data_IF_679711715251
#
_entry.id   IF_679711715251
#
_cell.length_a   1.000
_cell.length_b   1.000
_cell.length_c   1.000
_cell.angle_alpha   90.00
_cell.angle_beta   90.00
_cell.angle_gamma   90.00
#
_symmetry.space_group_name_H-M   'P 1'
#
loop_
_entity.id
_entity.type
_entity.pdbx_description
1 polymer ?
#
# COMPACT_ATOMS: atom_id res chain seq x y z
N UNK A 1 -2.11 13.16 -67.42
CA UNK A 1 -2.68 11.81 -66.99
C UNK A 1 -1.38 11.14 -65.86
N UNK A 2 -0.56 11.47 -65.70
CA UNK A 2 0.80 10.86 -64.95
C UNK A 2 0.28 11.53 -63.90
N UNK A 3 0.32 12.87 -63.35
CA UNK A 3 0.16 13.82 -62.57
C UNK A 3 -1.23 13.72 -61.05
N UNK A 4 -2.01 12.91 -61.88
CA UNK A 4 -3.56 12.93 -61.54
C UNK A 4 -3.54 11.35 -60.51
N UNK A 5 -2.71 10.79 -61.50
CA UNK A 5 -2.73 9.09 -60.95
C UNK A 5 -1.15 9.32 -59.59
N UNK A 6 -0.27 10.69 -59.58
CA UNK A 6 0.70 10.45 -58.47
C UNK A 6 -0.39 11.54 -57.22
N UNK A 7 -0.97 11.98 -57.51
CA UNK A 7 -1.69 12.73 -56.64
C UNK A 7 -2.76 11.71 -55.98
N UNK A 8 -3.52 11.37 -56.88
CA UNK A 8 -4.54 10.07 -56.02
C UNK A 8 -3.32 9.23 -55.17
N UNK A 9 -2.28 8.33 -55.23
CA UNK A 9 -1.19 7.59 -55.22
C UNK A 9 -0.94 8.66 -53.59
N UNK A 10 -0.84 9.45 -53.65
CA UNK A 10 -0.16 10.45 -52.33
C UNK A 10 -1.23 10.36 -51.41
N UNK A 11 -2.53 11.34 -51.77
CA UNK A 11 -3.72 11.19 -51.03
C UNK A 11 -3.94 9.39 -50.49
N UNK A 12 -3.70 8.43 -51.29
CA UNK A 12 -4.40 7.26 -50.78
C UNK A 12 -3.07 6.68 -49.56
N UNK A 13 -1.56 6.59 -49.71
CA UNK A 13 -0.75 6.94 -49.00
C UNK A 13 -0.57 7.30 -47.70
N UNK A 14 -0.83 8.72 -47.45
CA UNK A 14 -1.07 9.71 -46.47
C UNK A 14 -2.27 8.97 -45.52
N UNK A 15 -3.58 8.56 -46.29
CA UNK A 15 -4.44 7.57 -45.24
C UNK A 15 -4.21 6.31 -44.86
N UNK A 16 -3.40 5.87 -44.41
CA UNK A 16 -3.27 4.64 -43.71
C UNK A 16 -3.32 4.83 -42.42
N UNK A 17 -3.78 4.22 -41.69
CA UNK A 17 -3.75 4.29 -40.07
C UNK A 17 -2.37 3.37 -39.62
N UNK A 18 -1.80 3.93 -38.28
CA UNK A 18 -0.69 2.92 -38.10
C UNK A 18 -0.85 2.54 -36.93
N UNK A 19 -1.22 1.45 -37.45
CA UNK A 19 -1.31 0.09 -36.95
C UNK A 19 -2.27 -0.89 -37.61
N UNK A 20 -2.33 -1.66 -38.02
CA UNK A 20 -3.47 -2.99 -38.96
C UNK A 20 -2.88 -3.98 -38.66
N UNK A 21 -3.21 -5.01 -38.22
CA UNK A 21 -3.02 -6.47 -38.39
C UNK A 21 -3.73 -7.34 -39.85
N UNK A 22 -3.12 -7.66 -40.54
CA UNK A 22 -2.75 -8.61 -41.94
C UNK A 22 -4.48 -8.78 -42.40
N UNK A 23 -5.30 -8.83 -41.82
CA UNK A 23 -6.77 -8.87 -41.58
C UNK A 23 -7.99 -8.11 -41.65
N UNK A 24 -7.43 -6.81 -41.88
CA UNK A 24 -8.24 -5.46 -42.16
C UNK A 24 -8.88 -5.28 -41.05
N UNK A 25 -9.45 -5.78 -39.59
CA UNK A 25 -9.66 -5.62 -38.25
C UNK A 25 -8.83 -4.21 -37.77
N UNK A 26 -9.22 -3.28 -37.62
CA UNK A 26 -8.83 -2.41 -36.24
C UNK A 26 -8.67 -3.52 -35.43
N UNK A 27 -7.00 -3.34 -34.59
CA UNK A 27 -6.96 -3.61 -33.57
C UNK A 27 -7.67 -3.53 -32.37
N UNK A 28 -8.24 -4.34 -31.70
CA UNK A 28 -8.93 -3.39 -30.60
C UNK A 28 -7.62 -2.42 -30.18
N UNK A 29 -8.34 -1.46 -29.97
CA UNK A 29 -7.12 -0.71 -29.25
C UNK A 29 -7.36 -0.44 -28.23
N UNK A 30 -6.10 -1.41 -27.02
CA UNK A 30 -6.17 -1.85 -25.28
C UNK A 30 -5.88 -0.26 -24.98
N UNK A 31 -6.78 -0.29 -24.55
CA UNK A 31 -6.43 0.52 -23.07
C UNK A 31 -5.42 0.25 -22.65
N UNK A 32 -4.71 1.24 -21.98
CA UNK A 32 -3.40 1.39 -21.35
C UNK A 32 -3.62 1.71 -20.43
N UNK A 33 -3.97 0.58 -19.24
CA UNK A 33 -4.19 0.52 -18.20
C UNK A 33 -3.44 1.26 -17.09
N UNK A 34 -2.43 1.29 -17.60
CA UNK A 34 -0.97 1.86 -16.78
C UNK A 34 -0.74 3.19 -16.98
N UNK A 35 -1.23 3.99 -17.75
CA UNK A 35 -1.38 5.40 -18.24
C UNK A 35 -2.49 5.70 -17.61
N UNK A 36 -3.61 5.17 -18.07
CA UNK A 36 -5.31 5.74 -17.65
C UNK A 36 -5.78 5.47 -16.29
N UNK A 37 -5.57 4.10 -16.08
CA UNK A 37 -5.76 4.10 -14.29
C UNK A 37 -7.11 2.96 -14.74
N UNK A 38 -7.41 2.27 -13.73
CA UNK A 38 -8.54 1.42 -13.45
C UNK A 38 -9.61 1.94 -13.24
N UNK A 39 -10.09 3.54 -13.03
CA UNK A 39 -10.92 3.93 -12.67
C UNK A 39 -12.05 4.13 -13.85
N UNK A 40 -13.40 3.84 -13.15
CA UNK A 40 -14.53 4.06 -14.20
C UNK A 40 -14.57 5.38 -14.96
N UNK A 41 -14.25 5.99 -14.55
CA UNK A 41 -14.06 7.51 -15.08
C UNK A 41 -13.12 7.24 -16.16
N UNK A 42 -11.99 7.09 -15.83
CA UNK A 42 -10.74 6.60 -16.78
C UNK A 42 -11.09 5.85 -18.12
N UNK A 43 -12.12 4.55 -17.97
CA UNK A 43 -12.62 3.78 -18.80
C UNK A 43 -13.77 4.41 -19.37
N UNK A 44 -14.22 5.26 -18.86
CA UNK A 44 -15.58 6.13 -19.52
C UNK A 44 -15.29 7.17 -20.63
N UNK A 45 -13.94 7.81 -20.18
CA UNK A 45 -12.93 8.58 -21.23
C UNK A 45 -12.51 8.24 -22.18
N UNK A 46 -11.53 6.78 -22.10
CA UNK A 46 -11.51 6.14 -23.43
C UNK A 46 -12.13 5.67 -24.12
N UNK A 47 -13.87 5.55 -23.79
CA UNK A 47 -14.73 4.60 -24.14
C UNK A 47 -15.60 6.12 -25.36
N UNK A 48 -15.77 7.33 -24.38
CA UNK A 48 -16.07 8.34 -25.18
C UNK A 48 -14.73 8.68 -26.01
N UNK A 49 -13.44 8.81 -26.16
CA UNK A 49 -13.02 9.21 -27.08
C UNK A 49 -12.62 8.06 -28.30
N UNK A 50 -13.40 7.16 -28.00
CA UNK A 50 -13.03 5.89 -29.14
C UNK A 50 -14.45 5.61 -29.71
N UNK A 51 -15.37 6.09 -29.29
CA UNK A 51 -17.20 5.59 -29.63
C UNK A 51 -18.02 7.22 -29.70
N UNK A 52 -17.20 8.36 -29.10
CA UNK A 52 -18.33 9.44 -29.38
C UNK A 52 -19.38 9.27 -28.18
N UNK A 53 -19.19 8.62 -27.65
CA UNK A 53 -20.51 8.49 -26.35
C UNK A 53 -20.36 8.55 -25.21
N UNK A 54 -20.65 9.49 -24.73
CA UNK A 54 -20.31 10.33 -23.21
C UNK A 54 -21.09 9.39 -22.44
N UNK A 55 -20.58 8.27 -21.34
CA UNK A 55 -20.98 7.88 -19.99
C UNK A 55 -21.28 8.90 -19.13
N UNK A 56 -22.36 9.00 -18.48
CA UNK A 56 -22.16 9.40 -17.18
C UNK A 56 -22.04 8.71 -16.05
N UNK A 57 -20.82 8.78 -15.18
CA UNK A 57 -20.73 7.96 -14.21
C UNK A 57 -20.98 8.55 -12.68
N UNK A 58 -22.06 8.16 -11.93
CA UNK A 58 -22.32 8.42 -11.09
C UNK A 58 -21.80 7.38 -9.52
N UNK A 59 -20.68 8.51 -9.16
CA UNK A 59 -20.78 7.44 -7.92
C UNK A 59 -21.20 7.51 -6.90
N UNK A 60 -21.89 6.69 -6.75
CA UNK A 60 -22.97 6.41 -5.16
C UNK A 60 -22.01 6.55 -3.73
N UNK A 61 -22.59 7.40 -3.29
CA UNK A 61 -22.10 8.21 -1.89
C UNK A 61 -21.69 6.90 -1.23
N UNK A 62 -19.94 6.97 -1.35
CA UNK A 62 -19.65 6.09 -0.18
C UNK A 62 -19.80 6.29 1.33
N UNK A 63 -20.65 5.01 2.05
CA UNK A 63 -20.94 5.19 2.92
C UNK A 63 -20.47 3.81 3.78
N UNK A 64 -19.16 3.72 3.05
CA UNK A 64 -18.01 2.64 3.48
C UNK A 64 -17.18 3.27 4.50
N UNK A 65 -16.70 4.24 4.56
CA UNK A 65 -16.19 5.24 4.89
C UNK A 65 -16.68 5.72 6.50
N UNK A 66 -18.03 6.31 6.10
CA UNK A 66 -18.56 6.84 7.67
C UNK A 66 -18.98 5.35 8.08
N UNK A 67 -19.06 4.52 8.08
CA UNK A 67 -19.38 3.07 8.70
C UNK A 67 -17.42 2.61 9.21
N UNK A 68 -16.76 2.51 8.84
CA UNK A 68 -15.25 2.40 8.96
C UNK A 68 -15.21 3.34 10.16
N UNK A 69 -15.34 4.38 10.04
CA UNK A 69 -15.18 5.79 11.01
C UNK A 69 -16.02 5.70 12.24
N UNK A 70 -17.17 4.96 11.99
CA UNK A 70 -17.86 5.02 13.59
C UNK A 70 -17.47 3.63 13.63
N UNK A 71 -17.27 2.86 12.94
CA UNK A 71 -16.67 1.40 13.97
C UNK A 71 -15.64 1.86 14.48
N UNK A 72 -14.45 2.41 14.07
CA UNK A 72 -13.33 2.54 14.47
C UNK A 72 -13.13 3.22 16.10
N UNK A 73 -13.86 4.27 15.93
CA UNK A 73 -14.82 4.97 16.86
C UNK A 73 -15.30 4.17 18.34
N UNK A 74 -16.28 3.04 17.39
CA UNK A 74 -17.12 2.30 18.66
C UNK A 74 -15.94 1.72 19.35
N UNK A 75 -15.02 0.71 18.23
CA UNK A 75 -13.57 0.18 18.98
C UNK A 75 -12.55 0.56 19.73
N UNK A 76 -12.76 1.59 19.26
CA UNK A 76 -11.81 2.66 20.69
C UNK A 76 -12.25 3.18 21.86
N UNK A 77 -13.65 3.67 21.58
CA UNK A 77 -14.70 3.95 23.21
C UNK A 77 -15.06 2.79 24.02
N UNK A 78 -14.84 1.21 22.86
CA UNK A 78 -15.17 0.39 23.60
C UNK A 78 -13.85 -0.25 23.94
N UNK A 79 -13.11 -0.28 23.72
CA UNK A 79 -11.81 -0.68 24.52
C UNK A 79 -11.76 0.46 25.73
N UNK A 80 -11.87 1.67 25.40
CA UNK A 80 -11.47 2.62 27.02
C UNK A 80 -12.68 2.30 27.78
N UNK A 81 -13.85 2.04 27.48
CA UNK A 81 -14.95 1.56 28.17
C UNK A 81 -14.36 0.51 29.06
N UNK A 82 -14.44 -0.43 28.60
CA UNK A 82 -13.81 -2.04 28.95
C UNK A 82 -12.99 -2.29 29.76
N UNK A 83 -11.27 -1.35 29.47
CA UNK A 83 -10.58 -0.69 29.84
C UNK A 83 -10.35 0.65 30.89
N UNK A 84 -11.31 1.41 31.55
CA UNK A 84 -11.50 2.16 32.17
C UNK A 84 -11.11 1.86 33.58
N UNK A 85 -11.12 0.70 34.32
CA UNK A 85 -10.65 0.62 35.35
C UNK A 85 -8.98 0.33 34.75
N UNK A 86 -8.59 -0.75 34.05
CA UNK A 86 -6.89 -0.28 34.16
C UNK A 86 -6.43 0.13 33.05
N UNK A 87 -6.22 1.33 33.18
CA UNK A 87 -5.59 2.29 32.46
C UNK A 87 -3.79 2.32 32.69
N UNK A 88 -3.32 1.14 33.42
CA UNK A 88 -1.76 0.86 32.88
C UNK A 88 -1.48 0.69 31.58
N UNK A 89 -1.94 0.28 30.73
CA UNK A 89 -1.86 -0.18 29.15
C UNK A 89 -1.73 1.43 28.67
N UNK A 90 -2.06 2.20 28.87
CA UNK A 90 -2.21 3.54 28.06
C UNK A 90 -0.92 4.30 28.77
N UNK A 91 -0.44 4.33 29.88
CA UNK A 91 0.95 4.87 30.60
C UNK A 91 1.54 4.18 30.31
N UNK A 92 1.81 3.06 29.65
CA UNK A 92 2.82 2.10 28.97
C UNK A 92 4.14 2.70 28.03
N UNK A 93 4.77 3.18 27.95
CA UNK A 93 5.60 3.62 26.58
C UNK A 93 6.19 2.85 25.68
N UNK A 94 6.09 1.45 26.00
CA UNK A 94 6.44 0.16 25.08
C UNK A 94 5.35 -0.10 24.64
N UNK A 95 3.84 0.12 25.11
CA UNK A 95 2.80 0.13 23.94
C UNK A 95 2.24 1.24 22.94
N UNK A 96 3.00 2.33 23.37
CA UNK A 96 3.37 3.26 22.58
C UNK A 96 4.21 3.33 21.18
N UNK A 97 5.16 2.82 21.64
CA UNK A 97 6.71 2.25 20.76
C UNK A 97 5.38 1.60 20.14
N UNK A 98 5.07 0.28 20.01
CA UNK A 98 4.23 -0.52 19.26
C UNK A 98 3.54 -0.49 18.07
N UNK A 99 2.82 0.72 19.15
CA UNK A 99 1.42 1.58 18.37
C UNK A 99 2.29 2.27 17.14
N UNK A 100 3.53 3.24 17.18
CA UNK A 100 3.94 3.96 16.43
C UNK A 100 4.92 2.80 14.94
N UNK A 101 5.54 1.92 15.81
CA UNK A 101 6.00 0.87 15.11
C UNK A 101 4.83 0.11 13.72
N UNK A 102 3.45 0.28 14.73
CA UNK A 102 2.68 -0.49 13.44
C UNK A 102 2.10 0.55 12.09
N UNK A 103 1.85 1.71 12.76
CA UNK A 103 1.38 3.05 12.35
C UNK A 103 2.75 2.90 11.17
N UNK A 104 3.99 2.80 11.01
CA UNK A 104 5.26 3.02 10.24
C UNK A 104 5.37 2.32 9.48
N UNK A 105 4.96 0.50 9.79
CA UNK A 105 4.56 -0.04 9.00
C UNK A 105 3.38 -0.21 7.48
N UNK A 106 2.22 0.37 8.36
CA UNK A 106 1.28 0.30 7.45
C UNK A 106 1.60 1.64 6.15
N UNK A 107 2.34 2.76 6.56
CA UNK A 107 2.49 3.75 5.71
C UNK A 107 3.78 3.19 4.78
N UNK A 108 5.23 2.62 5.23
CA UNK A 108 5.98 2.35 4.71
C UNK A 108 5.67 1.12 3.55
N UNK A 109 4.65 0.37 3.39
CA UNK A 109 4.30 -0.85 2.51
C UNK A 109 3.42 -0.20 1.48
N UNK A 110 3.21 0.86 1.15
CA UNK A 110 2.39 1.63 0.60
C UNK A 110 0.95 1.34 0.60
N UNK A 111 0.37 1.26 1.59
CA UNK A 111 -0.73 1.41 1.74
C UNK A 111 -1.77 3.13 1.43
N UNK A 112 -1.37 3.59 1.39
CA UNK A 112 -1.57 5.08 0.81
C UNK A 112 -2.04 5.24 -0.96
N UNK A 113 -0.79 3.90 -1.41
CA UNK A 113 -1.08 4.00 -3.21
C UNK A 113 -2.20 2.94 -3.29
N UNK A 114 -2.70 1.91 -2.63
CA UNK A 114 -3.43 0.96 -2.46
C UNK A 114 -4.74 2.07 -2.47
N UNK A 115 -5.06 3.15 -1.16
CA UNK A 115 -6.32 3.64 -1.46
C UNK A 115 -6.34 4.92 -2.37
N UNK A 116 -5.36 4.99 -3.41
CA UNK A 116 -5.73 5.85 -4.15
C UNK A 116 -6.01 5.37 -5.06
N UNK A 117 -5.12 4.31 -5.65
CA UNK A 117 -5.47 3.71 -7.19
C UNK A 117 -6.37 2.81 -7.16
N UNK A 118 -6.48 1.88 -6.26
CA UNK A 118 -7.77 0.68 -6.14
C UNK A 118 -6.92 -0.48 -6.86
N UNK A 119 -5.86 -1.11 -6.75
CA UNK A 119 -5.85 -2.15 -7.51
C UNK A 119 -6.07 -3.45 -7.17
N UNK A 120 -6.46 -4.21 -7.96
CA UNK A 120 -6.63 -5.78 -7.80
C UNK A 120 -5.46 -6.09 -6.90
N UNK A 121 -6.53 -6.90 -5.85
CA UNK A 121 -5.16 -7.97 -5.03
C UNK A 121 -4.68 -9.23 -6.12
N UNK A 122 -5.19 -9.54 -6.64
CA UNK A 122 -4.56 -10.49 -7.56
C UNK A 122 -4.64 -10.14 -8.76
N UNK A 123 -3.55 -10.27 -10.02
CA UNK A 123 -3.83 -9.83 -11.36
C UNK A 123 -3.51 -11.62 -12.01
N UNK A 124 -4.59 -12.22 -12.43
CA UNK A 124 -4.40 -13.61 -13.08
C UNK A 124 -4.10 -13.09 -14.54
N UNK A 125 -3.24 -14.68 -15.28
CA UNK A 125 -2.59 -13.93 -16.55
C UNK A 125 -3.85 -14.61 -17.40
N UNK A 126 -4.35 -13.59 -18.31
CA UNK A 126 -5.89 -14.23 -19.14
C UNK A 126 -4.93 -15.23 -19.85
N UNK A 127 -3.53 -15.42 -20.47
CA UNK A 127 -3.38 -16.70 -21.40
C UNK A 127 -3.00 -17.79 -20.51
N UNK A 128 -2.75 -17.90 -19.06
CA UNK A 128 -2.25 -19.27 -18.28
C UNK A 128 -3.58 -19.30 -17.35
N UNK A 129 -3.95 -18.63 -16.53
CA UNK A 129 -4.59 -18.37 -15.58
C UNK A 129 -4.11 -18.23 -13.89
N UNK A 130 -2.94 -18.27 -14.55
CA UNK A 130 -1.53 -18.21 -13.13
C UNK A 130 -2.15 -16.86 -12.32
N UNK A 131 -2.15 -17.30 -10.54
CA UNK A 131 -2.52 -15.90 -9.99
C UNK A 131 -0.96 -15.28 -9.37
N UNK A 132 -0.78 -13.87 -10.31
CA UNK A 132 0.63 -13.50 -10.51
C UNK A 132 0.36 -12.88 -9.07
N UNK A 133 1.02 -12.70 -8.48
CA UNK A 133 1.06 -12.09 -6.99
C UNK A 133 2.19 -11.12 -6.77
N UNK A 134 2.79 -10.67 -7.55
CA UNK A 134 3.88 -10.02 -7.75
C UNK A 134 3.85 -9.19 -9.48
N UNK A 135 3.86 -7.89 -10.00
CA UNK A 135 3.80 -7.69 -10.97
C UNK A 135 4.93 -6.76 -11.65
N UNK A 136 5.57 -7.28 -12.55
CA UNK A 136 6.61 -7.20 -13.24
C UNK A 136 6.84 -5.60 -13.45
N UNK A 137 5.84 -4.76 -13.36
CA UNK A 137 5.79 -3.33 -13.77
C UNK A 137 6.40 -2.63 -12.55
N UNK A 138 7.45 -1.51 -13.11
CA UNK A 138 7.85 -0.87 -11.45
C UNK A 138 7.43 0.53 -11.30
N UNK A 139 6.10 0.26 -11.83
CA UNK A 139 4.88 1.79 -11.92
C UNK A 139 3.71 1.39 -10.87
N UNK A 140 3.62 -0.32 -11.11
CA UNK A 140 2.28 -1.03 -10.87
C UNK A 140 2.40 -1.39 -9.27
N UNK A 141 1.44 -1.51 -8.70
CA UNK A 141 2.13 -2.45 -7.02
C UNK A 141 0.78 -3.34 -7.12
N UNK A 142 0.67 -4.12 -6.20
CA UNK A 142 -0.16 -5.14 -5.62
C UNK A 142 -0.78 -4.96 -4.50
N UNK A 143 -2.37 -5.16 -4.13
CA UNK A 143 -2.26 -5.46 -2.79
C UNK A 143 -1.78 -6.39 -1.73
N UNK A 144 -1.42 -7.31 -2.78
CA UNK A 144 -0.90 -8.48 -1.79
C UNK A 144 0.52 -8.77 -1.98
N UNK A 145 1.43 -7.35 -2.67
CA UNK A 145 2.96 -7.01 -2.35
C UNK A 145 2.95 -6.32 -1.43
N UNK A 146 2.12 -4.61 -1.23
CA UNK A 146 2.17 -4.26 -0.34
C UNK A 146 2.01 -5.30 1.18
N UNK A 147 1.06 -6.08 1.62
CA UNK A 147 1.30 -6.99 2.67
C UNK A 147 2.50 -8.03 2.96
N UNK A 148 2.78 -8.30 1.70
CA UNK A 148 4.43 -8.93 1.47
C UNK A 148 5.46 -8.35 1.68
N UNK A 149 5.92 -7.11 1.67
CA UNK A 149 6.69 -5.94 2.05
C UNK A 149 6.42 -5.55 3.36
N UNK A 150 5.32 -4.83 3.76
CA UNK A 150 4.56 -4.70 5.07
C UNK A 150 5.55 -6.46 6.04
N UNK A 151 5.26 -7.50 6.13
CA UNK A 151 5.54 -8.59 6.69
C UNK A 151 6.93 -8.64 6.42
N UNK A 152 8.04 -8.42 5.65
CA UNK A 152 9.36 -8.30 5.69
C UNK A 152 9.92 -7.17 6.08
N UNK A 153 9.31 -5.92 6.36
CA UNK A 153 10.08 -4.92 7.15
C UNK A 153 9.22 -5.41 8.94
N UNK A 154 8.40 -5.56 8.86
CA UNK A 154 8.34 -6.32 10.44
C UNK A 154 9.14 -7.29 11.05
N UNK A 155 9.52 -8.17 10.21
CA UNK A 155 11.09 -9.25 10.50
C UNK A 155 11.80 -8.76 10.78
N UNK A 156 12.13 -8.04 9.78
CA UNK A 156 13.77 -7.03 10.23
C UNK A 156 13.47 -6.29 11.05
N UNK A 157 12.89 -5.33 11.46
CA UNK A 157 12.68 -4.35 12.84
C UNK A 157 12.62 -5.24 13.84
N UNK A 158 11.66 -6.67 13.90
CA UNK A 158 11.65 -7.46 14.96
C UNK A 158 12.97 -8.38 15.18
N UNK A 159 13.98 -8.90 14.41
CA UNK A 159 15.48 -9.41 14.52
C UNK A 159 16.06 -8.24 14.96
N UNK A 160 15.84 -6.76 15.20
CA UNK A 160 16.75 -5.70 14.88
C UNK A 160 16.39 -5.62 16.55
N UNK A 161 15.21 -5.54 17.01
CA UNK A 161 14.45 -4.82 18.38
C UNK A 161 15.40 -6.30 18.87
N UNK A 162 15.00 -7.80 18.52
CA UNK A 162 15.87 -9.26 19.57
C UNK A 162 17.21 -8.94 20.06
N UNK A 163 18.19 -8.51 18.52
CA UNK A 163 19.33 -8.39 18.47
C UNK A 163 20.09 -7.58 19.56
N UNK A 164 19.44 -6.13 20.14
CA UNK A 164 19.65 -5.43 20.78
C UNK A 164 19.01 -5.51 22.00
N UNK A 165 18.21 -6.22 22.27
CA UNK A 165 17.66 -6.62 23.28
C UNK A 165 18.93 -7.80 24.00
N UNK A 166 19.57 -9.02 23.23
CA UNK A 166 20.28 -10.02 23.16
C UNK A 166 21.89 -9.06 23.68
N UNK A 167 22.16 -8.48 22.78
CA UNK A 167 23.86 -7.65 22.93
C UNK A 167 23.49 -6.54 23.83
N UNK A 168 22.50 -5.85 24.62
CA UNK A 168 22.09 -5.17 25.79
C UNK A 168 22.82 -6.32 26.96
N UNK A 169 23.75 -6.06 27.48
CA UNK A 169 24.31 -6.57 29.20
C UNK A 169 23.30 -6.27 29.87
N UNK A 170 23.09 -6.78 30.25
CA UNK A 170 21.86 -7.17 31.84
C UNK A 170 21.93 -5.49 32.34
N UNK A 171 20.96 -4.74 32.20
CA UNK A 171 20.38 -3.48 32.81
C UNK A 171 21.10 -4.04 34.93
N UNK A 172 20.77 -4.73 34.79
CA UNK A 172 20.80 -5.43 35.92
C UNK A 172 22.49 -5.57 37.26
N UNK A 173 23.45 -6.16 36.22
CA UNK A 173 24.73 -6.42 36.34
C UNK A 173 25.27 -4.61 36.44
N UNK A 174 24.69 -3.29 35.74
CA UNK A 174 25.31 -2.30 36.06
C UNK A 174 25.14 -1.77 37.32
N UNK A 175 23.62 -1.70 37.46
CA UNK A 175 22.83 -1.27 38.68
C UNK A 175 23.02 -1.84 39.83
N UNK A 176 23.09 -3.07 39.51
CA UNK A 176 24.12 -4.14 40.70
C UNK A 176 25.66 -3.32 41.61
N UNK A 177 26.37 -2.98 40.20
CA UNK A 177 27.53 -2.13 40.67
C UNK A 177 27.29 -1.08 41.41
N UNK A 178 26.48 -0.41 40.87
CA UNK A 178 26.38 1.11 41.08
C UNK A 178 25.54 1.38 42.80
N UNK A 179 25.15 0.35 42.98
CA UNK A 179 24.44 0.83 44.36
C UNK A 179 24.54 -0.25 45.51
N UNK A 180 25.73 -1.51 45.13
CA UNK A 180 27.29 -1.89 45.68
C UNK A 180 27.97 -0.68 46.17
N UNK A 181 28.64 0.35 45.11
CA UNK A 181 29.30 1.18 45.31
C UNK A 181 28.63 2.62 46.57
N UNK A 182 27.73 2.38 46.68
CA UNK A 182 26.88 3.53 47.28
C UNK A 182 26.70 3.36 48.55
N UNK A 183 26.74 2.03 49.62
CA UNK A 183 26.33 1.62 50.83
C UNK A 183 27.94 2.68 51.73
N UNK A 184 27.84 3.35 51.98
CA UNK A 184 29.10 3.79 53.34
C UNK A 184 29.30 2.61 54.37
N UNK A 185 30.39 2.41 53.69
CA UNK A 185 31.19 1.49 55.01
C UNK A 185 31.34 1.44 56.61
N UNK A 186 30.29 2.51 57.21
CA UNK A 186 30.30 2.96 58.59
C UNK A 186 29.07 2.24 59.53
N UNK A 187 29.50 0.67 59.89
CA UNK A 187 29.20 -0.02 60.90
C UNK A 187 29.09 1.22 62.31
N UNK A 188 28.52 1.86 62.68
CA UNK A 188 28.31 2.29 64.09
C UNK A 188 27.58 1.15 64.38
N UNK A 189 27.91 0.73 65.61
CA UNK A 189 27.77 -0.34 66.48
C UNK A 189 27.54 0.55 67.91
N UNK A 190 26.21 0.89 68.40
CA UNK A 190 25.78 1.24 69.75
C UNK A 190 25.74 0.26 70.77
N UNK A 191 26.19 -0.58 71.68
CA UNK A 191 25.40 -1.19 72.67
C UNK A 191 25.74 0.07 74.02
#
# INVERSE_FOLDING_TARGET
>A
MLAIILTFAYVAYAAQPTSLDEKGKKKPDQMDFQRHGFDADAMARFVADQTDVQIRILRPPNYAAPVVIVLLLALVLGLLYMKRNNLEFLYNRTSWGLVCLCITFVFLSGQMWNHIRGPPFIMNNPQTREASFIHGSTQYQLVAETYIVGALYAAITFGFILLNEAASPSVEVTDRKKSSSSKPFFGINNN
#
